data_IF_011587800105
#
_entry.id   IF_011587800105
#
_cell.length_a   1.000
_cell.length_b   1.000
_cell.length_c   1.000
_cell.angle_alpha   90.00
_cell.angle_beta   90.00
_cell.angle_gamma   90.00
#
_symmetry.space_group_name_H-M   'P 1'
#
loop_
_entity.id
_entity.type
_entity.pdbx_description
1 polymer ?
#
# COMPACT_ATOMS: atom_id res chain seq x y z
N UNK A 1 16.70 -1.44 -7.16
CA UNK A 1 16.77 -0.75 -6.07
C UNK A 1 15.28 -0.35 -5.29
N UNK A 2 15.22 -0.52 -3.98
CA UNK A 2 14.13 -0.10 -3.33
C UNK A 2 14.70 1.02 -1.85
N UNK A 3 14.26 1.87 -1.90
CA UNK A 3 14.58 2.98 -1.58
C UNK A 3 15.71 3.62 -1.68
N UNK A 4 15.60 4.35 -2.84
CA UNK A 4 17.30 5.42 -3.30
C UNK A 4 17.80 5.76 -1.63
N UNK A 5 18.64 5.95 -2.15
CA UNK A 5 20.62 6.95 -0.95
C UNK A 5 19.40 7.72 -0.45
N UNK A 6 19.45 8.64 -1.65
CA UNK A 6 18.80 9.97 -0.93
C UNK A 6 17.33 10.22 -0.52
N UNK A 7 16.44 9.11 -0.65
CA UNK A 7 15.14 8.58 0.35
C UNK A 7 15.55 8.43 1.43
N UNK A 8 16.46 7.20 1.70
CA UNK A 8 16.84 6.76 2.75
C UNK A 8 17.63 8.29 4.08
N UNK A 9 18.22 9.01 3.27
CA UNK A 9 18.89 10.14 4.46
C UNK A 9 17.79 11.05 3.85
N UNK A 10 16.62 11.34 3.64
CA UNK A 10 15.34 12.81 4.08
C UNK A 10 14.85 11.87 4.79
N UNK A 11 14.40 10.32 4.62
CA UNK A 11 13.88 9.69 5.65
C UNK A 11 14.30 9.51 6.90
N UNK A 12 15.92 9.36 7.30
CA UNK A 12 16.01 9.24 8.63
C UNK A 12 16.48 10.42 9.21
N UNK A 13 16.25 11.73 8.67
CA UNK A 13 16.44 12.59 8.81
C UNK A 13 14.94 13.13 9.94
N UNK A 14 13.23 12.66 8.98
CA UNK A 14 12.25 13.21 9.28
C UNK A 14 11.71 11.61 10.19
N UNK A 15 12.51 10.89 10.64
CA UNK A 15 11.95 9.98 11.10
C UNK A 15 11.31 9.78 12.67
N UNK A 16 12.60 10.52 13.14
CA UNK A 16 11.79 10.85 14.56
C UNK A 16 10.58 11.73 14.78
N UNK A 17 10.45 12.44 13.76
CA UNK A 17 8.85 13.08 13.95
C UNK A 17 7.63 12.48 13.62
N UNK A 18 8.06 11.16 12.88
CA UNK A 18 6.76 9.91 12.73
C UNK A 18 6.44 9.41 14.20
N UNK A 19 4.75 9.18 14.03
CA UNK A 19 4.27 8.49 15.04
C UNK A 19 2.93 7.64 14.99
N UNK A 20 2.24 6.71 15.60
CA UNK A 20 1.08 5.85 15.04
C UNK A 20 0.10 6.34 13.90
N UNK A 21 0.00 7.70 14.39
CA UNK A 21 -1.03 9.27 13.56
C UNK A 21 0.22 10.01 12.40
N UNK A 22 1.21 9.67 12.24
CA UNK A 22 1.98 9.87 11.30
C UNK A 22 3.03 9.20 11.03
N UNK A 23 2.45 8.27 9.40
CA UNK A 23 3.60 6.88 9.12
C UNK A 23 3.65 6.80 7.52
N UNK A 24 4.74 6.47 7.16
CA UNK A 24 5.31 6.07 5.89
C UNK A 24 4.16 5.11 5.19
N UNK A 25 3.64 5.39 3.66
CA UNK A 25 2.44 4.77 3.13
C UNK A 25 3.06 4.73 1.61
N UNK A 26 1.93 4.15 0.82
CA UNK A 26 2.35 4.47 -0.40
C UNK A 26 2.96 3.25 -1.37
N UNK A 27 3.90 3.77 -2.42
CA UNK A 27 4.29 2.82 -3.33
C UNK A 27 5.72 2.07 -2.89
N UNK A 28 6.34 2.85 -1.59
CA UNK A 28 7.57 2.82 -1.29
C UNK A 28 7.16 1.80 -0.25
N UNK A 29 6.42 1.61 0.44
CA UNK A 29 6.27 0.31 1.67
C UNK A 29 6.36 -0.84 0.81
N UNK A 30 5.44 -0.81 -0.28
CA UNK A 30 5.47 -2.34 -1.43
C UNK A 30 6.61 -2.37 -1.62
N UNK A 31 7.57 -1.45 -1.95
CA UNK A 31 8.38 -1.66 -3.18
C UNK A 31 9.70 -1.49 -2.15
N UNK A 32 10.09 -1.87 -1.13
CA UNK A 32 11.14 -1.30 -0.18
C UNK A 32 11.99 -2.37 -0.25
N UNK A 33 11.76 -3.86 -0.70
CA UNK A 33 12.47 -4.95 -0.39
C UNK A 33 13.37 -4.85 -2.27
N UNK A 34 15.43 -5.29 -2.07
CA UNK A 34 16.25 -5.12 -3.22
C UNK A 34 15.38 -5.37 -4.62
N UNK A 35 15.12 -6.57 -4.26
CA UNK A 35 14.73 -7.43 -5.20
C UNK A 35 13.23 -6.90 -6.19
N UNK A 36 12.33 -5.97 -5.54
CA UNK A 36 10.98 -5.47 -6.34
C UNK A 36 11.60 -4.28 -7.81
N UNK A 37 10.30 -4.93 -8.82
CA UNK A 37 10.50 -4.38 -9.49
C UNK A 37 10.52 -3.13 -10.09
N UNK A 38 10.40 -2.15 -9.46
CA UNK A 38 10.37 -0.28 -9.49
C UNK A 38 10.75 0.25 -8.32
N UNK A 39 11.18 1.22 -8.48
CA UNK A 39 11.58 2.44 -7.11
C UNK A 39 10.71 3.62 -7.48
N UNK A 40 10.30 4.00 -6.32
CA UNK A 40 8.99 4.57 -6.21
C UNK A 40 9.59 5.80 -5.92
N UNK A 41 9.01 6.91 -6.74
CA UNK A 41 9.26 8.41 -7.22
C UNK A 41 8.95 9.53 -5.44
N UNK A 42 7.99 8.97 -5.10
CA UNK A 42 7.30 9.72 -4.20
C UNK A 42 7.45 9.06 -2.35
N UNK A 43 7.81 10.18 -1.40
CA UNK A 43 7.42 9.88 -0.11
C UNK A 43 6.13 9.90 0.08
N UNK A 44 4.95 9.11 0.65
CA UNK A 44 4.01 9.20 1.01
C UNK A 44 3.69 9.36 2.57
N UNK A 45 3.17 10.36 3.15
CA UNK A 45 3.33 10.38 4.53
C UNK A 45 1.59 10.41 4.83
N UNK A 46 1.08 9.56 5.87
CA UNK A 46 -0.41 9.64 5.99
C UNK A 46 -0.58 9.87 7.33
N UNK A 47 -1.52 10.66 7.25
CA UNK A 47 -2.43 11.05 8.96
C UNK A 47 -3.57 10.72 9.16
N UNK A 48 -4.23 10.38 10.34
CA UNK A 48 -5.48 9.96 10.76
C UNK A 48 -6.27 11.18 10.78
N UNK A 49 -5.74 12.69 10.82
CA UNK A 49 -6.56 13.61 11.30
C UNK A 49 -6.28 15.00 10.61
N UNK A 50 -6.96 15.65 9.87
CA UNK A 50 -7.04 16.53 8.95
C UNK A 50 -5.54 17.08 9.71
N UNK A 51 -6.40 18.53 10.77
CA UNK A 51 -5.44 19.25 11.52
C UNK A 51 -4.04 18.92 11.72
N UNK A 52 -3.53 17.33 11.77
CA UNK A 52 -2.28 16.93 11.57
C UNK A 52 -1.22 17.42 10.49
N UNK A 53 -1.72 16.94 9.04
CA UNK A 53 -1.61 17.52 8.34
C UNK A 53 0.04 18.65 7.94
N UNK A 54 -0.80 19.97 8.28
CA UNK A 54 -0.48 21.18 8.35
C UNK A 54 1.14 20.81 9.35
N UNK A 55 0.72 20.93 10.50
CA UNK A 55 1.53 20.56 11.17
C UNK A 55 2.90 19.68 11.54
N UNK A 56 2.53 18.17 10.60
CA UNK A 56 3.55 17.49 10.38
C UNK A 56 4.45 17.59 9.56
N UNK A 57 4.02 18.48 8.14
CA UNK A 57 4.70 19.10 6.88
C UNK A 57 5.00 20.30 7.58
N UNK A 58 4.89 21.10 8.27
CA UNK A 58 5.88 22.43 8.88
C UNK A 58 7.13 21.79 9.69
N UNK A 59 6.40 20.70 10.34
CA UNK A 59 7.52 20.46 11.54
C UNK A 59 8.85 19.35 10.48
N UNK A 60 8.47 18.47 9.77
CA UNK A 60 9.15 18.20 8.86
C UNK A 60 10.12 19.24 7.93
N UNK A 61 9.72 19.81 7.50
CA UNK A 61 10.32 21.14 6.54
C UNK A 61 11.24 21.87 7.48
N UNK A 62 11.15 22.06 8.94
CA UNK A 62 11.74 22.55 9.88
C UNK A 62 13.26 21.51 10.05
N UNK A 63 12.44 20.62 9.95
CA UNK A 63 13.74 19.09 10.57
C UNK A 63 14.81 19.10 9.20
N UNK A 64 13.81 19.47 7.82
CA UNK A 64 14.93 19.15 6.96
C UNK A 64 15.76 20.55 6.57
N UNK A 65 15.14 21.75 6.69
CA UNK A 65 16.15 22.97 6.73
C UNK A 65 17.27 22.64 7.68
N UNK A 66 17.23 22.21 8.79
CA UNK A 66 18.13 22.61 10.04
C UNK A 66 19.41 21.20 9.72
N UNK A 67 18.60 20.36 8.63
CA UNK A 67 19.58 19.34 8.25
C UNK A 67 20.13 19.77 7.05
N UNK A 68 20.34 21.39 6.80
CA UNK A 68 20.73 21.77 5.23
C UNK A 68 19.80 21.68 3.88
N UNK A 69 19.04 20.78 3.84
CA UNK A 69 17.92 20.75 2.45
C UNK A 69 17.11 21.76 2.61
N UNK A 70 16.94 22.18 1.27
CA UNK A 70 16.08 23.09 0.58
C UNK A 70 14.24 22.66 0.43
N UNK A 71 13.36 22.98 0.74
CA UNK A 71 11.74 22.44 0.66
C UNK A 71 11.22 23.66 -0.39
N UNK A 72 10.60 23.10 -1.38
CA UNK A 72 10.05 24.06 -2.18
C UNK A 72 7.86 23.13 -2.64
N UNK A 73 7.79 24.24 -1.67
CA UNK A 73 6.49 23.56 -1.58
C UNK A 73 5.67 23.75 -2.77
N UNK A 74 4.94 22.81 -3.53
CA UNK A 74 4.20 23.12 -4.68
C UNK A 74 2.19 23.20 -4.63
N UNK A 75 1.87 22.35 -3.48
CA UNK A 75 0.64 22.82 -3.18
C UNK A 75 0.19 22.75 -1.50
N UNK A 76 -0.34 23.21 -1.00
CA UNK A 76 -0.89 23.33 0.61
C UNK A 76 -2.55 23.27 0.70
N UNK A 77 -3.35 22.85 1.09
CA UNK A 77 -4.84 22.36 0.93
C UNK A 77 -4.89 22.01 2.39
N UNK A 78 -5.99 21.87 3.47
CA UNK A 78 -6.32 21.64 4.82
C UNK A 78 -5.65 20.08 4.75
N UNK A 79 -6.27 19.08 3.71
CA UNK A 79 -6.03 17.81 4.11
C UNK A 79 -4.82 17.21 3.22
N UNK A 80 -4.10 17.71 2.44
CA UNK A 80 -2.71 17.40 1.45
C UNK A 80 -1.68 18.49 1.30
N UNK A 81 -0.49 17.97 1.31
CA UNK A 81 0.39 19.09 1.43
C UNK A 81 1.50 18.50 0.56
N UNK A 82 2.05 19.19 -0.31
CA UNK A 82 2.92 18.31 -1.36
C UNK A 82 4.11 19.49 -1.63
N UNK A 83 5.52 18.93 -1.44
CA UNK A 83 6.93 19.37 -2.10
C UNK A 83 7.90 18.86 -2.46
N UNK A 84 8.98 19.69 -2.94
CA UNK A 84 10.03 18.96 -3.52
C UNK A 84 10.98 19.56 -2.93
N UNK A 85 11.57 18.36 -2.27
CA UNK A 85 12.86 18.27 -1.10
C UNK A 85 14.34 18.30 -2.46
N UNK A 86 14.90 19.33 -1.86
CA UNK A 86 16.38 19.09 -2.46
C UNK A 86 17.53 18.59 -1.32
N UNK A 87 18.56 17.42 -1.55
CA UNK A 87 19.96 17.33 -0.60
C UNK A 87 20.64 18.58 -1.26
N UNK A 88 21.62 18.13 -0.22
CA UNK A 88 23.09 18.76 -0.45
C UNK A 88 24.03 17.99 -1.73
N UNK A 89 23.64 17.27 -1.90
CA UNK A 89 24.10 16.38 -3.35
C UNK A 89 23.35 16.81 -4.47
N UNK A 90 22.22 17.46 -4.86
CA UNK A 90 21.45 17.75 -5.62
C UNK A 90 20.47 17.09 -5.99
N UNK A 91 20.24 15.89 -5.59
CA UNK A 91 18.74 15.40 -5.99
C UNK A 91 17.65 15.92 -4.99
N UNK A 92 16.58 15.27 -6.08
CA UNK A 92 15.47 15.98 -5.82
C UNK A 92 14.59 15.21 -5.19
N UNK A 93 13.55 15.09 -4.18
CA UNK A 93 12.27 14.30 -3.75
C UNK A 93 10.87 14.80 -3.48
N UNK A 94 10.18 14.10 -4.19
CA UNK A 94 9.05 14.56 -4.05
C UNK A 94 8.21 14.02 -2.82
N UNK A 95 7.63 14.74 -1.72
CA UNK A 95 6.94 14.79 -0.29
C UNK A 95 5.59 14.60 -0.43
N UNK A 96 4.75 14.08 -0.25
CA UNK A 96 3.56 14.48 0.04
C UNK A 96 2.96 13.85 1.26
N UNK A 97 2.11 15.05 2.10
CA UNK A 97 1.66 14.88 3.26
C UNK A 97 0.07 15.10 3.06
N UNK A 98 -0.84 13.86 3.21
CA UNK A 98 -2.23 13.88 3.45
C UNK A 98 -2.56 13.32 4.46
N UNK A 99 -4.38 13.66 4.57
CA UNK A 99 -4.72 13.25 5.37
C UNK A 99 -5.49 11.70 4.89
N UNK A 100 -5.46 10.77 5.28
CA UNK A 100 -5.92 9.67 4.98
C UNK A 100 -7.10 8.55 6.12
N UNK A 101 -8.19 8.06 6.13
CA UNK A 101 -8.47 7.59 6.89
C UNK A 101 -7.56 6.08 8.14
N UNK A 102 -8.32 6.54 9.27
CA UNK A 102 -7.60 5.88 10.20
C UNK A 102 -8.05 4.09 9.88
N UNK A 103 -9.50 4.15 9.41
CA UNK A 103 -9.42 2.83 9.43
C UNK A 103 -8.49 1.55 8.42
N UNK A 104 -7.93 0.89 9.48
CA UNK A 104 -6.73 -0.33 8.68
C UNK A 104 -6.98 -1.39 9.07
N UNK A 105 -6.65 -2.69 8.89
CA UNK A 105 -7.01 -4.07 9.23
C UNK A 105 -5.62 -4.11 9.92
N UNK A 106 -4.55 -3.70 10.51
CA UNK A 106 -2.99 -3.78 11.12
C UNK A 106 -2.72 -2.32 11.75
N UNK A 107 -2.75 -2.50 12.98
CA UNK A 107 -1.46 -1.18 13.48
C UNK A 107 -0.68 -0.81 12.84
N UNK A 108 -0.36 0.37 12.75
CA UNK A 108 1.15 1.02 12.03
C UNK A 108 2.25 0.38 12.73
N UNK A 109 3.18 0.04 11.77
CA UNK A 109 4.37 -0.85 12.32
C UNK A 109 5.55 0.30 12.89
N UNK A 110 6.21 0.11 13.70
CA UNK A 110 7.55 0.70 14.38
C UNK A 110 8.65 0.42 13.19
N UNK A 111 9.16 1.50 12.24
CA UNK A 111 10.35 0.76 11.26
C UNK A 111 11.85 1.90 12.41
N UNK A 112 13.04 1.45 11.72
CA UNK A 112 14.03 1.92 11.89
C UNK A 112 14.69 2.79 10.93
N UNK A 113 14.49 3.01 9.67
CA UNK A 113 14.23 3.46 8.91
C UNK A 113 13.25 4.58 8.41
N UNK A 114 12.11 4.75 8.57
CA UNK A 114 10.71 5.31 8.23
C UNK A 114 10.43 5.81 9.77
N UNK A 115 10.53 5.63 10.91
CA UNK A 115 10.44 5.92 11.81
C UNK A 115 8.68 4.78 12.40
N UNK A 116 7.56 5.18 11.79
CA UNK A 116 6.46 4.44 11.23
C UNK A 116 6.33 4.55 10.01
N UNK A 117 5.63 2.74 9.83
CA UNK A 117 5.02 3.12 8.29
C UNK A 117 3.75 1.82 8.87
N UNK A 118 2.78 2.03 7.13
CA UNK A 118 1.88 0.96 6.99
C UNK A 118 1.92 -0.26 7.29
N UNK A 119 1.33 -1.04 7.43
CA UNK A 119 1.29 -2.88 7.75
C UNK A 119 1.46 -3.27 6.02
N UNK A 120 2.06 -3.86 5.90
CA UNK A 120 2.06 -4.58 4.11
C UNK A 120 0.68 -5.13 3.75
N UNK A 121 0.21 -5.45 4.62
CA UNK A 121 -1.38 -6.07 4.43
C UNK A 121 -2.19 -4.70 3.95
N UNK A 122 -1.96 -3.69 4.51
CA UNK A 122 -3.02 -2.92 4.56
C UNK A 122 -2.53 -1.61 3.12
N UNK A 123 -0.90 -1.67 3.54
CA UNK A 123 -0.80 -1.03 1.92
C UNK A 123 -0.75 -1.61 0.50
N UNK A 124 -0.62 -3.37 0.56
CA UNK A 124 -1.36 -4.13 -0.64
C UNK A 124 -2.84 -3.44 -1.06
N UNK A 125 -3.76 -3.74 0.18
CA UNK A 125 -5.02 -3.47 -0.05
C UNK A 125 -5.43 -1.82 -0.83
N UNK A 126 -4.79 -1.01 -0.08
CA UNK A 126 -4.80 0.21 -0.68
C UNK A 126 -4.16 0.38 -2.04
N UNK A 127 -3.27 -0.18 -3.00
CA UNK A 127 -2.98 -0.70 -4.00
C UNK A 127 -4.29 -1.19 -5.06
N UNK A 128 -4.63 -2.40 -4.44
CA UNK A 128 -5.99 -2.69 -5.20
C UNK A 128 -7.08 -1.85 -5.71
N UNK A 129 -7.32 -0.43 -4.23
CA UNK A 129 -7.79 0.81 -4.69
C UNK A 129 -7.57 1.78 -5.28
N UNK A 130 -6.65 1.96 -5.53
CA UNK A 130 -5.70 2.75 -6.26
C UNK A 130 -5.76 2.02 -7.59
N UNK A 131 -5.54 1.05 -7.98
CA UNK A 131 -5.65 0.58 -9.38
C UNK A 131 -7.38 0.39 -9.72
N UNK A 132 -8.35 -0.05 -8.82
CA UNK A 132 -9.71 0.43 -9.12
C UNK A 132 -9.83 1.76 -9.18
N UNK A 133 -9.88 2.83 -8.84
CA UNK A 133 -9.79 4.10 -8.33
C UNK A 133 -9.16 5.29 -9.80
N UNK A 134 -7.72 4.63 -10.80
CA UNK A 134 -7.43 5.23 -11.20
C UNK A 134 -6.76 4.41 -12.46
N UNK A 135 -6.49 5.49 -13.42
CA UNK A 135 -5.33 4.87 -14.55
C UNK A 135 -4.07 4.98 -14.86
N UNK A 136 -3.41 4.08 -13.51
CA UNK A 136 -1.81 4.60 -13.60
C UNK A 136 -1.13 3.06 -14.07
N UNK A 137 -0.15 3.22 -15.22
CA UNK A 137 0.52 2.14 -15.33
C UNK A 137 1.21 1.30 -13.69
N UNK A 138 2.03 2.04 -12.98
CA UNK A 138 2.73 1.94 -12.10
C UNK A 138 1.37 0.96 -10.84
N UNK A 139 -0.21 1.45 -11.03
CA UNK A 139 -0.42 0.80 -10.15
C UNK A 139 -0.98 -0.97 -10.59
N UNK A 140 -0.62 -1.40 -11.79
CA UNK A 140 -0.77 -2.38 -12.59
C UNK A 140 0.19 -3.30 -12.35
N UNK A 141 2.05 -2.68 -12.34
CA UNK A 141 2.85 -3.21 -12.06
C UNK A 141 2.94 -3.20 -10.44
N UNK A 142 2.96 -3.19 -9.65
CA UNK A 142 2.16 -2.69 -8.16
C UNK A 142 1.58 -3.85 -7.76
N UNK A 143 0.52 -4.09 -8.68
CA UNK A 143 -0.44 -5.43 -8.01
C UNK A 143 -0.58 -6.80 -8.46
N UNK A 144 0.89 -6.30 -10.21
CA UNK A 144 1.13 -7.37 -10.58
C UNK A 144 2.25 -8.55 -9.14
N UNK A 145 3.21 -6.94 -9.01
CA UNK A 145 3.90 -7.54 -7.79
C UNK A 145 3.96 -8.18 -6.81
N UNK A 146 2.71 -7.44 -6.28
CA UNK A 146 1.68 -8.34 -4.95
C UNK A 146 1.22 -9.42 -5.18
N UNK A 147 0.11 -9.78 -6.16
CA UNK A 147 0.06 -10.80 -6.92
C UNK A 147 0.92 -12.07 -6.79
N UNK A 148 2.18 -11.94 -7.57
CA UNK A 148 3.35 -13.04 -7.29
C UNK A 148 4.23 -13.07 -6.16
N UNK A 149 4.39 -12.10 -5.14
CA UNK A 149 5.06 -11.97 -4.02
C UNK A 149 4.25 -12.20 -2.79
N UNK A 150 2.87 -11.24 -2.57
CA UNK A 150 2.29 -11.29 -1.04
C UNK A 150 1.28 -11.80 -0.92
N UNK A 151 0.08 -11.75 -1.88
CA UNK A 151 -1.34 -12.28 -1.82
C UNK A 151 -1.90 -12.37 -3.11
N UNK A 152 -2.78 -13.46 -3.47
CA UNK A 152 -3.41 -13.21 -4.33
C UNK A 152 -4.49 -11.94 -4.87
N UNK A 153 -4.15 -11.23 -6.64
CA UNK A 153 -5.75 -10.50 -6.69
C UNK A 153 -6.74 -10.60 -6.23
N UNK A 154 -7.07 -12.04 -5.87
CA UNK A 154 -8.49 -12.09 -5.73
C UNK A 154 -8.31 -12.14 -3.89
N UNK A 155 -7.70 -12.54 -2.92
CA UNK A 155 -7.17 -12.28 -1.93
C UNK A 155 -7.16 -10.92 -1.53
N UNK A 156 -6.37 -9.93 -2.17
CA UNK A 156 -6.11 -8.58 -2.15
C UNK A 156 -7.85 -7.66 -2.38
N UNK A 157 -8.50 -8.11 -3.41
CA UNK A 157 -9.59 -7.73 -3.77
C UNK A 157 -10.56 -7.89 -2.64
N UNK A 158 -10.92 -8.92 -2.13
CA UNK A 158 -11.78 -9.23 -1.23
C UNK A 158 -11.47 -8.31 0.35
N UNK A 159 -10.37 -8.54 0.41
CA UNK A 159 -9.76 -7.59 2.13
C UNK A 159 -10.57 -6.01 1.66
N UNK A 160 -9.47 -5.74 0.65
CA UNK A 160 -10.00 -4.51 -0.23
C UNK A 160 -11.25 -3.51 -0.05
N UNK A 161 -12.03 -4.74 -0.14
CA UNK A 161 -13.85 -4.34 -0.02
C UNK A 161 -14.12 -3.76 1.55
N UNK A 162 -12.96 -4.47 2.58
CA UNK A 162 -13.56 -4.10 4.07
C UNK A 162 -12.92 -2.41 4.12
N UNK A 163 -12.31 -1.80 3.54
CA UNK A 163 -11.81 -0.77 3.32
C UNK A 163 -12.77 0.49 3.33
N UNK A 164 -13.41 0.03 2.23
CA UNK A 164 -14.68 0.94 1.88
C UNK A 164 -15.98 -0.03 1.58
N UNK A 165 -16.94 0.31 2.64
CA UNK A 165 -17.98 -0.76 2.26
C UNK A 165 -19.39 -0.35 1.04
N UNK A 166 -19.28 0.53 0.01
CA UNK A 166 -19.93 0.77 -1.24
C UNK A 166 -19.32 -0.04 -2.11
N UNK A 167 -18.03 -0.86 -1.72
CA UNK A 167 -17.13 -2.00 -3.20
C UNK A 167 -17.73 -3.46 -2.98
N UNK A 168 -18.27 -3.90 -3.77
CA UNK A 168 -17.66 -5.79 -4.00
C UNK A 168 -17.00 -5.96 -4.71
N UNK A 169 -16.45 -7.10 -4.61
CA UNK A 169 -15.05 -7.36 -5.39
C UNK A 169 -15.60 -7.58 -6.83
N UNK A 170 -16.50 -7.74 -7.17
CA UNK A 170 -16.60 -7.78 -8.77
C UNK A 170 -16.94 -6.25 -9.13
N UNK A 171 -17.47 -5.67 -8.36
CA UNK A 171 -16.85 -3.94 -8.73
C UNK A 171 -15.68 -3.36 -9.21
N UNK A 172 -14.92 -3.85 -7.70
CA UNK A 172 -13.43 -3.65 -7.98
C UNK A 172 -12.76 -4.01 -9.01
N UNK A 173 -12.74 -5.60 -9.27
CA UNK A 173 -12.33 -6.07 -10.20
C UNK A 173 -12.80 -5.54 -11.79
N UNK A 174 -13.94 -5.47 -11.56
CA UNK A 174 -14.17 -4.64 -13.18
C UNK A 174 -14.14 -3.46 -13.48
N UNK A 175 -13.35 -2.62 -12.39
CA UNK A 175 -13.06 -1.12 -12.60
C UNK A 175 -11.10 -1.43 -12.57
N UNK A 176 -10.91 -2.36 -12.05
CA UNK A 176 -9.23 -2.39 -12.38
C UNK A 176 -9.55 -3.23 -13.34
N UNK A 177 -9.97 -4.20 -14.17
CA UNK A 177 -10.17 -4.33 -15.90
C UNK A 177 -10.33 -3.09 -16.67
N UNK A 178 -10.52 -2.22 -16.39
CA UNK A 178 -10.97 -1.10 -17.72
C UNK A 178 -9.57 -0.36 -17.59
N UNK A 179 -9.03 -0.48 -16.19
CA UNK A 179 -7.64 0.78 -15.99
C UNK A 179 -6.25 -0.06 -16.22
N UNK A 180 -6.38 -1.00 -17.30
CA UNK A 180 -4.88 -1.40 -18.04
C UNK A 180 -4.82 -1.60 -19.25
N UNK A 181 -5.57 -0.45 -20.32
CA UNK A 181 -5.04 -0.06 -20.88
C UNK A 181 -4.13 0.55 -21.40
N UNK A 182 -3.22 0.06 -21.17
CA UNK A 182 -1.92 0.69 -21.21
C UNK A 182 -0.90 0.38 -22.29
N UNK A 183 -0.12 1.81 -22.89
CA UNK A 183 1.28 1.10 -23.90
C UNK A 183 2.47 1.01 -23.31
N UNK A 184 3.62 0.40 -23.90
CA UNK A 184 4.79 -0.04 -23.78
C UNK A 184 6.02 1.44 -23.25
N UNK A 185 5.26 2.49 -24.32
CA UNK A 185 5.88 3.78 -23.56
C UNK A 185 5.54 4.35 -22.37
N UNK A 186 4.23 4.06 -22.08
CA UNK A 186 3.83 4.18 -20.54
C UNK A 186 4.73 3.43 -19.27
N UNK A 187 4.99 1.85 -19.56
CA UNK A 187 5.88 1.08 -18.66
C UNK A 187 7.12 1.79 -18.16
N UNK A 188 7.75 2.15 -19.85
CA UNK A 188 8.95 2.71 -19.84
C UNK A 188 9.83 3.81 -19.46
N UNK A 189 8.15 4.91 -18.85
CA UNK A 189 8.95 5.92 -18.19
C UNK A 189 8.78 5.59 -16.71
N UNK A 190 8.54 4.76 -16.26
CA UNK A 190 8.73 4.12 -15.06
C UNK A 190 10.04 3.75 -14.82
N UNK A 191 10.69 3.93 -13.52
CA UNK A 191 12.47 3.52 -12.89
C UNK A 191 11.77 1.92 -12.60
N UNK A 192 12.06 1.17 -13.98
CA UNK A 192 12.18 -0.36 -13.54
C UNK A 192 13.44 -0.66 -13.17
N UNK A 193 13.40 -1.71 -12.49
CA UNK A 193 14.88 -2.54 -12.05
C UNK A 193 15.39 -3.21 -13.53
N UNK A 194 14.43 -3.96 -13.81
CA UNK A 194 14.82 -4.23 -15.48
C UNK A 194 13.97 -3.98 -16.66
N UNK A 195 13.94 -3.88 -17.66
CA UNK A 195 12.90 -3.55 -18.60
C UNK A 195 11.93 -4.81 -18.56
N UNK A 196 10.74 -4.33 -18.51
CA UNK A 196 9.04 -5.13 -18.39
C UNK A 196 8.84 -4.77 -19.65
N UNK A 197 8.37 -6.15 -20.21
CA UNK A 197 7.54 -6.35 -21.56
C UNK A 197 6.36 -6.24 -21.34
N UNK A 198 5.21 -5.05 -21.63
CA UNK A 198 3.98 -5.32 -21.65
C UNK A 198 3.07 -5.85 -22.16
N UNK A 199 3.09 -6.64 -22.86
CA UNK A 199 2.57 -8.24 -23.44
C UNK A 199 2.28 -9.21 -22.36
N UNK A 200 3.59 -9.78 -22.07
CA UNK A 200 4.15 -10.61 -20.92
C UNK A 200 3.05 -9.92 -19.47
N UNK A 201 3.29 -8.67 -18.98
CA UNK A 201 2.31 -8.35 -18.15
C UNK A 201 1.04 -8.48 -18.31
N UNK A 202 0.29 -8.44 -19.63
CA UNK A 202 -1.19 -7.85 -20.02
C UNK A 202 -1.19 -9.90 -19.85
N UNK A 203 -0.29 -11.09 -20.26
CA UNK A 203 -0.86 -12.02 -20.21
C UNK A 203 -0.69 -12.43 -18.68
N UNK A 204 0.26 -12.56 -17.41
CA UNK A 204 -0.11 -11.98 -16.20
C UNK A 204 -1.52 -11.43 -15.47
N UNK A 205 -1.63 -10.64 -15.93
CA UNK A 205 -2.77 -9.62 -15.88
C UNK A 205 -3.77 -10.66 -15.60
N UNK A 206 -4.47 -11.25 -17.01
CA UNK A 206 -5.22 -12.25 -17.37
C UNK A 206 -5.60 -13.60 -16.69
N UNK A 207 -4.23 -13.99 -15.96
CA UNK A 207 -3.87 -14.98 -15.48
C UNK A 207 -4.80 -14.32 -13.80
N UNK A 208 -4.24 -13.98 -13.36
CA UNK A 208 -4.52 -13.02 -11.95
C UNK A 208 -5.75 -12.65 -11.70
N UNK A 209 -6.37 -12.16 -13.43
CA UNK A 209 -8.03 -12.10 -12.86
C UNK A 209 -8.48 -13.17 -12.76
N UNK A 210 -8.06 -14.24 -13.97
CA UNK A 210 -9.07 -15.19 -14.02
C UNK A 210 -8.96 -15.81 -12.80
N UNK A 211 -8.04 -16.26 -12.14
CA UNK A 211 -7.94 -16.47 -10.81
C UNK A 211 -8.75 -15.72 -9.22
N UNK A 212 -8.72 -14.55 -9.89
CA UNK A 212 -8.94 -13.74 -8.44
C UNK A 212 -10.65 -13.47 -8.82
N UNK A 213 -11.39 -14.09 -10.04
CA UNK A 213 -12.77 -14.41 -10.38
C UNK A 213 -13.39 -15.43 -9.68
N UNK A 214 -12.28 -16.68 -9.75
CA UNK A 214 -12.69 -17.80 -9.20
C UNK A 214 -12.23 -17.75 -7.77
N UNK A 215 -11.43 -17.30 -7.47
CA UNK A 215 -11.54 -17.29 -5.79
C UNK A 215 -12.51 -16.66 -5.31
N UNK A 216 -12.68 -14.90 -5.54
CA UNK A 216 -14.22 -14.19 -5.21
C UNK A 216 -15.24 -15.02 -5.38
N UNK A 217 -15.99 -15.79 -5.91
CA UNK A 217 -17.23 -16.53 -6.25
C UNK A 217 -17.13 -17.50 -5.19
N UNK A 218 -15.86 -18.20 -4.66
CA UNK A 218 -15.60 -19.07 -3.92
C UNK A 218 -16.04 -19.11 -2.11
N UNK A 219 -15.57 -17.66 -2.17
CA UNK A 219 -15.81 -17.14 -0.60
C UNK A 219 -16.83 -16.93 -0.02
N UNK A 220 -17.22 -17.28 1.30
CA UNK A 220 -18.49 -16.78 1.73
C UNK A 220 -18.43 -15.25 1.80
N UNK A 221 -19.91 -14.40 1.71
CA UNK A 221 -20.17 -13.58 1.45
C UNK A 221 -20.15 -12.53 3.07
N UNK A 222 -20.82 -13.84 3.56
CA UNK A 222 -20.38 -13.44 5.31
C UNK A 222 -19.13 -12.69 5.67
N UNK A 223 -18.60 -12.68 5.24
CA UNK A 223 -16.92 -13.44 5.05
C UNK A 223 -16.24 -12.03 4.58
N UNK A 224 -17.18 -11.00 4.06
CA UNK A 224 -16.44 -10.11 2.98
C UNK A 224 -15.67 -9.13 3.78
N UNK A 225 -14.78 -8.48 2.73
CA UNK A 225 -13.87 -7.78 3.60
C UNK A 225 -13.07 -7.31 4.72
N UNK A 226 -12.50 -9.17 5.20
CA UNK A 226 -11.73 -9.59 5.87
C UNK A 226 -10.66 -10.00 5.17
N UNK A 227 -9.18 -9.78 5.86
CA UNK A 227 -8.10 -10.89 5.67
C UNK A 227 -8.08 -11.94 6.08
N UNK A 228 -7.67 -12.81 5.47
CA UNK A 228 -7.70 -14.52 6.00
C UNK A 228 -6.32 -14.74 6.81
N UNK A 229 -6.11 -15.15 7.90
CA UNK A 229 -4.96 -15.38 9.07
C UNK A 229 -4.49 -16.87 9.11
N UNK A 230 -3.43 -17.28 8.87
CA UNK A 230 -3.05 -18.38 9.50
C UNK A 230 -2.87 -18.22 11.04
N UNK A 231 -2.68 -19.73 11.39
CA UNK A 231 -2.73 -20.08 12.75
C UNK A 231 -0.90 -18.88 13.39
N UNK A 232 -0.81 -18.35 12.96
CA UNK A 232 0.64 -17.62 13.25
C UNK A 232 0.38 -15.88 13.19
N UNK A 233 -1.53 -15.41 12.80
CA UNK A 233 -1.39 -14.30 12.29
C UNK A 233 -0.82 -13.41 10.84
N UNK A 234 -0.53 -14.64 9.81
CA UNK A 234 -0.13 -14.23 8.75
C UNK A 234 -1.47 -14.25 7.74
N UNK A 235 -1.18 -12.91 6.96
CA UNK A 235 -2.22 -12.88 5.71
C UNK A 235 -1.67 -14.30 5.16
N UNK A 236 -2.84 -15.10 4.62
CA UNK A 236 -2.97 -15.65 3.72
C UNK A 236 -3.80 -15.96 2.41
N UNK A 237 -3.72 -16.79 1.38
CA UNK A 237 -4.86 -16.99 0.76
C UNK A 237 -5.56 -18.18 1.31
N UNK A 238 -7.08 -17.66 1.04
CA UNK A 238 -8.14 -18.75 1.43
C UNK A 238 -8.31 -20.11 0.36
N UNK A 239 -7.92 -20.91 0.74
CA UNK A 239 -7.83 -22.04 -0.67
C UNK A 239 -8.94 -22.60 -0.45
N UNK A 240 -9.72 -22.21 -1.71
CA UNK A 240 -11.39 -22.37 -1.76
C UNK A 240 -11.18 -24.32 -2.22
N UNK A 241 -10.39 -24.76 -2.68
CA UNK A 241 -10.28 -26.50 -3.11
C UNK A 241 -10.81 -27.41 -2.04
N UNK A 242 -10.36 -26.96 -0.54
CA UNK A 242 -10.92 -28.24 0.22
C UNK A 242 -12.17 -27.81 1.22
N UNK A 243 -12.60 -26.54 1.60
CA UNK A 243 -13.43 -26.06 1.88
C UNK A 243 -12.77 -25.91 3.28
N UNK A 244 -11.65 -25.84 3.75
CA UNK A 244 -11.32 -26.08 5.40
C UNK A 244 -10.55 -24.39 5.48
N UNK A 245 -11.48 -23.54 5.43
CA UNK A 245 -11.22 -22.40 5.83
C UNK A 245 -11.70 -21.86 7.02
N UNK A 246 -11.90 -23.27 7.74
CA UNK A 246 -12.47 -23.54 9.50
C UNK A 246 -11.02 -23.61 10.63
N UNK A 247 -9.88 -23.55 9.93
CA UNK A 247 -8.62 -22.95 10.60
C UNK A 247 -7.59 -21.47 9.93
N UNK A 248 -8.44 -20.34 9.41
CA UNK A 248 -8.29 -19.20 9.65
C UNK A 248 -8.97 -18.36 10.08
N UNK A 249 -8.51 -17.50 10.65
CA UNK A 249 -8.75 -16.59 11.42
C UNK A 249 -9.77 -14.93 10.54
N UNK A 250 -11.03 -14.68 10.52
CA UNK A 250 -11.04 -13.74 9.35
C UNK A 250 -10.79 -12.23 10.65
N UNK A 251 -9.72 -11.67 10.02
CA UNK A 251 -9.69 -10.61 10.54
C UNK A 251 -10.22 -9.54 9.68
N UNK A 252 -11.09 -8.73 9.95
CA UNK A 252 -11.39 -7.41 9.96
C UNK A 252 -10.59 -6.09 10.37
N UNK A 253 -10.81 -4.86 9.53
CA UNK A 253 -10.34 -3.87 9.76
C UNK A 253 -10.98 -2.63 10.71
N UNK A 254 -10.39 -2.22 11.88
CA UNK A 254 -10.68 -1.30 12.38
C UNK A 254 -10.66 0.03 12.49
N UNK A 255 -11.24 1.04 13.76
CA UNK A 255 -10.37 2.31 13.78
C UNK A 255 -8.92 2.26 14.20
N UNK A 256 -7.72 2.70 13.54
CA UNK A 256 -6.00 2.37 13.65
C UNK A 256 -5.83 0.87 13.81
N UNK A 257 -6.63 -0.28 13.59
CA UNK A 257 -6.32 -1.49 13.00
C UNK A 257 -6.09 -2.48 14.78
N UNK A 258 -6.29 -3.50 14.61
CA UNK A 258 -5.68 -4.73 15.47
C UNK A 258 -5.13 -5.63 15.09
N UNK A 259 -4.34 -6.57 16.11
CA UNK A 259 -3.99 -7.38 15.96
C UNK A 259 -5.20 -8.39 16.38
N UNK A 260 -4.82 -9.95 15.68
CA UNK A 260 -5.76 -10.60 16.20
C UNK A 260 -6.02 -11.44 17.40
N UNK A 261 -6.88 -11.07 18.57
CA UNK A 261 -6.66 -11.46 20.18
C UNK A 261 -7.30 -13.05 19.95
N UNK A 262 -5.81 -13.94 19.95
CA UNK A 262 -6.23 -14.80 20.47
C UNK A 262 -6.93 -15.11 21.44
N UNK A 263 -8.21 -15.78 21.42
CA UNK A 263 -9.13 -16.07 22.27
C UNK A 263 -8.75 -17.46 22.62
N UNK A 264 -8.39 -18.44 24.01
CA UNK A 264 -7.85 -19.42 24.05
C UNK A 264 -9.48 -20.03 24.25
N UNK A 265 -9.64 -21.34 23.27
CA UNK A 265 -10.87 -21.89 23.01
C UNK A 265 -11.26 -22.34 24.58
N UNK A 266 -12.05 -22.15 25.50
CA UNK A 266 -12.28 -22.66 26.92
C UNK A 266 -13.54 -23.88 26.10
N UNK A 267 -12.76 -25.27 26.07
CA UNK A 267 -13.60 -26.35 26.00
C UNK A 267 -14.89 -26.31 26.25
N UNK A 268 -16.29 -26.80 26.14
CA UNK A 268 -17.19 -26.77 26.70
C UNK A 268 -17.23 -27.82 28.12
#
# INVERSE_FOLDING_TARGET
MPVSPAQAQVLRVIAANRSPDSYLAGATIVHRKPDSPRTSLDLDFFHDVEDSVAVAAETDAKTLADAGYETQWLLRTPTFYRAIVRTNDGAALKIEWAQDSAFRFFPVQKDTLFGYRLHDADAAANKVLALAGRNEIRDLVDVLYLHEHYLSLGALVWAACGKDPGYTPEFLLNQAARHTAHTQNELDRLLLRHPMDLATMKHKWLAAFHHARELVRSLPTDELGCFYLSTRGEPVEPLARDNDLGGLTRHYGTVRGAWPTVVPQSKP
#
